data_IF_170629479494
#
_entry.id   IF_170629479494
#
_cell.length_a   1.000
_cell.length_b   1.000
_cell.length_c   1.000
_cell.angle_alpha   90.00
_cell.angle_beta   90.00
_cell.angle_gamma   90.00
#
_symmetry.space_group_name_H-M   'P 1'
#
loop_
_entity.id
_entity.type
_entity.pdbx_description
1 polymer ?
#
# COMPACT_ATOMS: atom_id res chain seq x y z
N UNK A 1 4.95 -28.77 8.51
CA UNK A 1 5.36 -27.84 7.81
C UNK A 1 5.12 -26.38 8.57
N UNK A 2 5.42 -26.03 9.72
CA UNK A 2 5.17 -24.87 10.96
C UNK A 2 5.02 -23.82 10.04
N UNK A 3 3.89 -23.42 9.89
CA UNK A 3 3.31 -22.18 9.77
C UNK A 3 3.94 -21.06 10.33
N UNK A 4 4.82 -20.47 10.05
CA UNK A 4 5.77 -19.28 10.85
C UNK A 4 4.60 -18.58 11.55
N UNK A 5 4.27 -18.71 12.34
CA UNK A 5 3.13 -18.00 13.61
C UNK A 5 3.05 -16.60 13.23
N UNK A 6 2.25 -15.95 12.71
CA UNK A 6 1.85 -14.59 13.15
C UNK A 6 2.40 -13.95 14.70
N UNK A 7 3.09 -13.20 15.17
CA UNK A 7 3.40 -13.06 16.49
C UNK A 7 2.90 -11.07 16.48
N UNK A 8 2.34 -11.70 17.35
CA UNK A 8 1.54 -10.10 17.83
C UNK A 8 2.41 -9.46 18.83
N UNK A 9 2.88 -9.73 19.04
CA UNK A 9 4.09 -8.98 20.08
C UNK A 9 5.06 -8.83 19.28
N UNK A 10 5.26 -8.67 18.13
CA UNK A 10 6.26 -7.92 17.53
C UNK A 10 5.61 -6.46 17.18
N UNK A 11 5.82 -5.49 17.08
CA UNK A 11 5.40 -4.18 16.20
C UNK A 11 5.71 -4.36 15.10
N UNK A 12 4.65 -4.59 13.90
CA UNK A 12 4.92 -4.92 12.72
C UNK A 12 4.71 -3.96 12.04
N UNK A 13 4.02 -2.15 12.60
CA UNK A 13 4.12 -1.16 11.86
C UNK A 13 4.96 -1.26 10.71
N UNK A 14 4.42 -0.63 10.05
CA UNK A 14 5.92 -0.55 8.66
C UNK A 14 6.30 0.64 8.57
N UNK A 15 7.68 0.89 8.66
CA UNK A 15 8.24 2.26 8.82
C UNK A 15 7.85 2.94 7.30
N UNK A 16 7.84 4.28 7.45
CA UNK A 16 7.78 5.42 5.71
C UNK A 16 8.36 4.60 5.04
N UNK A 17 9.55 4.48 4.89
CA UNK A 17 10.27 3.78 4.20
C UNK A 17 10.07 2.25 3.37
N UNK A 18 9.28 1.70 4.45
CA UNK A 18 8.34 0.30 4.14
C UNK A 18 7.64 0.40 3.33
N UNK A 19 7.33 1.60 3.51
CA UNK A 19 5.56 1.88 2.67
C UNK A 19 6.26 2.37 1.47
N UNK A 20 7.61 3.34 1.26
CA UNK A 20 7.49 4.16 0.07
C UNK A 20 7.89 2.25 -1.05
N UNK A 21 8.70 1.63 -0.42
CA UNK A 21 9.22 0.22 -0.71
C UNK A 21 8.17 -0.52 -1.26
N UNK A 22 6.70 -0.84 -0.55
CA UNK A 22 5.96 -1.21 -1.35
C UNK A 22 4.91 -0.53 -2.32
N UNK A 23 5.14 1.15 -2.31
CA UNK A 23 4.33 1.64 -3.45
C UNK A 23 4.82 1.12 -4.79
N UNK A 24 5.93 1.28 -4.23
CA UNK A 24 7.48 1.20 -5.84
C UNK A 24 7.12 -0.25 -6.44
N UNK A 25 7.18 -1.08 -5.50
CA UNK A 25 6.49 -2.43 -6.43
C UNK A 25 5.32 -2.44 -6.75
N UNK A 26 4.38 -2.29 -5.95
CA UNK A 26 2.88 -2.62 -6.61
C UNK A 26 3.02 -1.60 -7.86
N UNK A 27 3.55 -0.35 -8.11
CA UNK A 27 3.35 0.88 -9.27
C UNK A 27 4.11 0.25 -10.28
N UNK A 28 5.06 -0.73 -10.15
CA UNK A 28 6.12 -1.68 -10.92
C UNK A 28 5.50 -2.76 -11.64
N UNK A 29 5.03 -3.29 -10.84
CA UNK A 29 4.00 -4.96 -10.69
C UNK A 29 2.90 -4.68 -11.93
N UNK A 30 1.73 -3.62 -11.13
CA UNK A 30 0.03 -3.44 -11.38
C UNK A 30 0.35 -1.98 -11.99
N UNK A 31 0.89 -1.22 -11.99
CA UNK A 31 0.74 0.17 -12.64
C UNK A 31 -0.39 0.87 -12.45
N UNK A 32 -1.47 1.33 -13.03
CA UNK A 32 -2.63 1.69 -12.80
C UNK A 32 -3.39 1.27 -11.75
N UNK A 33 -3.30 -0.28 -11.39
CA UNK A 33 -4.30 -0.89 -10.52
C UNK A 33 -3.57 -0.95 -9.43
N UNK A 34 -2.28 0.06 -8.81
CA UNK A 34 -1.63 -0.33 -7.74
C UNK A 34 -2.45 0.28 -6.42
N UNK A 35 -3.37 1.57 -7.01
CA UNK A 35 -4.08 2.07 -5.44
C UNK A 35 -5.12 1.05 -5.49
N UNK A 36 -5.67 0.48 -6.31
CA UNK A 36 -7.16 -0.18 -6.27
C UNK A 36 -6.43 -1.63 -5.49
N UNK A 37 -5.56 -1.78 -5.86
CA UNK A 37 -5.40 -3.39 -5.09
C UNK A 37 -4.54 -3.16 -3.62
N UNK A 38 -3.67 -1.99 -3.39
CA UNK A 38 -3.39 -1.44 -2.02
C UNK A 38 -5.18 -1.04 -1.16
N UNK A 39 -5.93 -0.81 -1.79
CA UNK A 39 -7.31 -0.25 -1.16
C UNK A 39 -8.07 -1.80 -0.43
N UNK A 40 -7.92 -2.81 -1.65
CA UNK A 40 -8.19 -4.01 -1.67
C UNK A 40 -7.77 -4.85 -0.23
N UNK A 41 -6.41 -4.43 -0.01
CA UNK A 41 -5.45 -5.48 0.94
C UNK A 41 -6.20 -4.34 2.21
N UNK A 42 -6.45 -3.28 2.48
CA UNK A 42 -6.60 -2.59 3.75
C UNK A 42 -8.26 -2.96 3.95
N UNK A 43 -8.67 -3.18 3.34
CA UNK A 43 -10.38 -3.36 3.21
C UNK A 43 -10.38 -4.94 3.93
N UNK A 44 -9.51 -5.67 3.10
CA UNK A 44 -9.23 -7.21 3.41
C UNK A 44 -8.91 -7.18 4.94
N UNK A 45 -7.75 -6.62 5.48
CA UNK A 45 -7.41 -6.45 7.01
C UNK A 45 -8.11 -5.70 7.39
N UNK A 46 -8.81 -5.11 7.56
CA UNK A 46 -9.90 -4.45 8.22
C UNK A 46 -11.18 -5.63 8.82
N UNK A 47 -11.55 -6.17 7.61
CA UNK A 47 -12.57 -7.00 7.97
C UNK A 47 -12.06 -8.15 8.48
N UNK A 48 -10.49 -8.73 8.07
CA UNK A 48 -10.03 -9.78 9.42
C UNK A 48 -9.41 -9.09 10.99
N UNK A 49 -9.94 -7.68 11.26
CA UNK A 49 -9.45 -7.59 12.33
C UNK A 49 -7.99 -6.88 12.72
N UNK A 50 -7.72 -6.98 11.92
CA UNK A 50 -5.90 -6.29 11.09
C UNK A 50 -5.50 -5.06 11.63
N UNK A 51 -5.80 -4.60 11.84
CA UNK A 51 -6.04 -3.25 12.00
C UNK A 51 -4.44 -2.28 11.36
N UNK A 52 -3.62 -2.95 11.98
CA UNK A 52 -2.04 -2.73 11.97
C UNK A 52 -1.68 -2.79 10.23
N UNK A 53 -2.00 -3.74 9.77
CA UNK A 53 -1.61 -4.26 8.32
C UNK A 53 -2.72 -3.39 7.73
N UNK A 54 -4.43 -3.05 8.01
CA UNK A 54 -5.64 -2.38 7.02
C UNK A 54 -4.46 -0.62 7.17
N UNK A 55 -4.55 -0.26 8.13
CA UNK A 55 -3.60 1.08 8.10
C UNK A 55 -2.23 1.76 7.61
N UNK A 56 -1.71 0.41 7.59
CA UNK A 56 -0.29 0.29 6.58
C UNK A 56 -0.75 0.37 5.31
N UNK A 57 -1.75 -0.49 4.72
CA UNK A 57 -2.12 -0.87 3.44
C UNK A 57 -3.10 0.57 2.78
N UNK A 58 -3.98 1.14 4.04
CA UNK A 58 -4.04 2.60 3.79
C UNK A 58 -2.91 3.69 3.18
N UNK A 59 -2.23 3.45 3.97
CA UNK A 59 -0.73 4.56 3.75
C UNK A 59 -0.37 3.92 2.62
N UNK A 60 -0.37 3.00 2.30
CA UNK A 60 -0.12 2.77 0.52
C UNK A 60 -0.23 3.09 -0.43
N UNK A 61 -2.16 2.81 -0.29
CA UNK A 61 -2.74 3.13 -1.47
C UNK A 61 -3.20 5.08 -1.70
N UNK A 62 -3.00 5.86 -0.80
CA UNK A 62 -2.53 7.46 -0.42
C UNK A 62 -1.41 7.58 -1.35
N UNK A 63 -0.86 7.07 -0.86
CA UNK A 63 0.60 7.43 -1.86
C UNK A 63 0.56 7.18 -3.13
N UNK A 64 0.05 5.98 -3.58
CA UNK A 64 0.22 5.72 -5.05
C UNK A 64 -0.48 6.83 -5.54
N UNK A 65 -2.18 7.07 -4.69
CA UNK A 65 -3.02 8.13 -5.92
C UNK A 65 -2.00 9.67 -5.62
N UNK A 66 -1.11 10.01 -4.69
CA UNK A 66 -0.40 11.04 -4.78
C UNK A 66 0.65 11.33 -6.15
N UNK A 67 1.18 10.09 -6.20
CA UNK A 67 2.10 10.03 -6.95
C UNK A 67 0.92 10.04 -8.80
N UNK A 68 -0.23 8.99 -8.91
CA UNK A 68 -0.87 9.19 -9.81
C UNK A 68 -0.97 10.64 -10.32
N UNK A 69 -1.77 11.59 -8.99
CA UNK A 69 -2.57 12.76 -9.40
C UNK A 69 -0.91 13.60 -9.81
N UNK A 70 0.54 13.23 -9.75
CA UNK A 70 1.54 14.07 -9.62
C UNK A 70 1.38 13.62 -11.24
N UNK A 71 1.63 12.85 -11.60
CA UNK A 71 2.18 12.34 -12.79
C UNK A 71 1.25 12.68 -13.98
N UNK A 72 -0.18 12.83 -13.38
CA UNK A 72 -1.40 13.42 -14.82
C UNK A 72 -1.40 14.79 -14.56
N UNK A 73 -1.21 15.68 -13.36
CA UNK A 73 -0.80 17.16 -13.33
C UNK A 73 0.30 17.68 -14.58
N UNK A 74 1.82 16.53 -14.48
CA UNK A 74 2.78 16.65 -15.19
C UNK A 74 2.24 16.62 -16.73
N UNK A 75 1.23 15.81 -17.07
CA UNK A 75 1.48 15.17 -18.25
C UNK A 75 0.29 16.66 -18.92
N UNK A 76 -0.83 16.60 -18.73
CA UNK A 76 -1.54 18.38 -18.74
C UNK A 76 -0.72 19.33 -18.66
N UNK A 77 0.46 19.64 -17.85
CA UNK A 77 1.03 20.99 -18.13
C UNK A 77 2.00 20.61 -19.71
N UNK A 78 2.19 19.58 -20.30
CA UNK A 78 3.07 19.28 -21.39
C UNK A 78 2.13 19.20 -23.00
N UNK A 79 0.97 19.08 -22.46
CA UNK A 79 -0.17 18.89 -23.83
C UNK A 79 -0.73 20.46 -23.99
#
# INVERSE_FOLDING_TARGET
MTATGWHPEIDATPTPSDVLSMVEVLEAQHGVLAEEIADFFATKHCLAGDAGRSWAWAGVAARVRQRTRKRLKERAQIS
#
